data_IF_117766043122
#
_entry.id   IF_117766043122
#
_cell.length_a   1.000
_cell.length_b   1.000
_cell.length_c   1.000
_cell.angle_alpha   90.00
_cell.angle_beta   90.00
_cell.angle_gamma   90.00
#
_symmetry.space_group_name_H-M   'P 1'
#
loop_
_entity.id
_entity.type
_entity.pdbx_description
1 polymer ?
#
# COMPACT_ATOMS: atom_id res chain seq x y z
N UNK A 1 -15.33 2.86 -5.40
CA UNK A 1 -15.16 2.74 -6.76
C UNK A 1 -15.06 1.14 -6.28
N UNK A 2 -15.03 -0.06 -7.13
CA UNK A 2 -14.86 -1.73 -7.11
C UNK A 2 -13.45 -1.58 -7.03
N UNK A 3 -13.03 -3.04 -6.04
CA UNK A 3 -11.85 -2.96 -5.43
C UNK A 3 -10.78 -3.26 -6.64
N UNK A 4 -11.25 -3.62 -7.66
CA UNK A 4 -10.45 -4.06 -9.27
C UNK A 4 -9.74 -2.43 -9.72
N UNK A 5 -10.14 -1.69 -9.40
CA UNK A 5 -9.82 -0.28 -10.02
C UNK A 5 -8.77 0.25 -9.07
N UNK A 6 -9.24 -0.30 -8.18
CA UNK A 6 -7.70 0.41 -7.00
C UNK A 6 -6.61 -0.10 -6.79
N UNK A 7 -6.89 -1.48 -7.44
CA UNK A 7 -5.41 -2.15 -8.11
C UNK A 7 -4.73 -1.94 -9.02
N UNK A 8 -5.75 -1.54 -10.00
CA UNK A 8 -5.30 -1.15 -11.56
C UNK A 8 -4.04 0.14 -11.28
N UNK A 9 -5.37 1.29 -10.47
CA UNK A 9 -4.91 2.43 -10.63
C UNK A 9 -3.38 2.35 -9.58
N UNK A 10 -3.45 1.62 -8.50
CA UNK A 10 -2.20 1.29 -7.99
C UNK A 10 -0.64 0.91 -8.79
N UNK A 11 -1.25 -0.15 -10.04
CA UNK A 11 -0.32 -0.48 -10.66
C UNK A 11 0.15 0.55 -11.99
N UNK A 12 -0.50 1.14 -12.49
CA UNK A 12 -0.74 2.07 -13.54
C UNK A 12 0.45 3.27 -12.56
N UNK A 13 0.14 3.41 -11.31
CA UNK A 13 1.03 4.89 -10.96
C UNK A 13 2.13 4.16 -10.42
N UNK A 14 2.91 2.67 -9.78
CA UNK A 14 3.85 2.43 -9.93
C UNK A 14 4.61 2.16 -10.97
N UNK A 15 4.06 1.66 -12.03
CA UNK A 15 4.60 1.95 -13.59
C UNK A 15 5.17 3.34 -13.83
N UNK A 16 4.36 4.06 -13.59
CA UNK A 16 4.78 5.92 -13.95
C UNK A 16 5.95 6.17 -13.21
N UNK A 17 6.06 5.90 -11.52
CA UNK A 17 6.75 5.62 -10.89
C UNK A 17 8.51 5.49 -10.83
N UNK A 18 8.41 4.28 -11.62
CA UNK A 18 9.53 3.35 -11.82
C UNK A 18 10.63 4.43 -12.74
N UNK A 19 10.18 4.86 -14.04
CA UNK A 19 11.12 5.81 -14.70
C UNK A 19 11.47 6.71 -14.11
N UNK A 20 10.74 7.31 -13.15
CA UNK A 20 11.01 8.41 -12.66
C UNK A 20 12.46 8.73 -11.59
N UNK A 21 11.72 7.17 -11.21
CA UNK A 21 13.52 6.43 -10.27
C UNK A 21 14.86 6.59 -11.31
N UNK A 22 14.23 5.76 -12.30
CA UNK A 22 15.59 6.01 -13.00
C UNK A 22 16.27 7.64 -12.97
N UNK A 23 15.31 8.28 -14.18
CA UNK A 23 16.21 9.80 -14.09
C UNK A 23 16.66 10.17 -13.24
N UNK A 24 15.74 10.36 -11.73
CA UNK A 24 16.39 10.83 -10.35
C UNK A 24 18.06 9.77 -10.02
N UNK A 25 18.41 8.81 -10.69
CA UNK A 25 19.40 8.43 -10.55
C UNK A 25 19.47 7.07 -8.80
N UNK A 26 18.03 6.83 -8.53
CA UNK A 26 17.74 5.79 -7.29
C UNK A 26 18.55 4.52 -7.96
N UNK A 27 19.24 4.15 -6.82
CA UNK A 27 19.68 2.48 -6.74
C UNK A 27 18.93 1.88 -7.09
N UNK A 28 19.30 0.74 -7.74
CA UNK A 28 18.17 -0.61 -8.22
C UNK A 28 17.44 -0.93 -7.06
N UNK A 29 18.43 -1.04 -6.08
CA UNK A 29 17.90 -2.17 -5.27
C UNK A 29 16.81 -1.57 -4.09
N UNK A 30 16.71 0.17 -3.78
CA UNK A 30 15.90 0.87 -3.52
C UNK A 30 14.60 0.70 -3.67
N UNK A 31 14.49 0.91 -5.43
CA UNK A 31 13.45 0.93 -6.39
C UNK A 31 12.94 -0.45 -6.03
N UNK A 32 13.64 -1.34 -6.47
CA UNK A 32 13.48 -3.14 -5.68
C UNK A 32 12.11 -3.08 -4.70
N UNK A 33 12.85 -2.37 -4.00
CA UNK A 33 12.32 -2.70 -1.78
C UNK A 33 11.19 -1.77 -2.30
N UNK A 34 10.88 -0.39 -2.48
CA UNK A 34 10.13 0.29 -2.97
C UNK A 34 8.60 -0.23 -3.72
N UNK A 35 8.90 -1.20 -4.86
CA UNK A 35 8.13 -2.06 -5.73
C UNK A 35 7.66 -2.83 -5.01
N UNK A 36 8.49 -3.61 -4.27
CA UNK A 36 7.94 -5.17 -3.04
C UNK A 36 7.19 -4.29 -2.30
N UNK A 37 6.97 -3.17 -1.31
CA UNK A 37 6.04 -2.46 -0.28
C UNK A 37 5.18 -2.21 -1.21
N UNK A 38 5.01 -1.53 -2.16
CA UNK A 38 3.78 -0.98 -3.15
C UNK A 38 3.08 -2.51 -3.61
N UNK A 39 3.66 -3.33 -3.81
CA UNK A 39 2.89 -4.63 -4.63
C UNK A 39 2.21 -5.09 -3.32
N UNK A 40 2.91 -5.50 -2.19
CA UNK A 40 2.17 -5.86 -1.11
C UNK A 40 1.22 -4.96 -0.45
N UNK A 41 1.35 -3.58 -0.47
CA UNK A 41 -0.31 -2.42 -0.05
C UNK A 41 -0.79 -2.50 -0.87
N UNK A 42 -0.80 -3.00 -2.01
CA UNK A 42 -2.07 -2.91 -3.22
C UNK A 42 -2.51 -4.88 -2.77
N UNK A 43 -2.07 -5.54 -2.96
CA UNK A 43 -2.39 -6.64 -2.84
C UNK A 43 -2.87 -7.30 -1.86
N UNK A 44 -2.43 -7.00 -0.30
CA UNK A 44 -2.38 -7.76 0.42
C UNK A 44 -2.64 -7.20 1.57
N UNK A 45 -2.16 -5.58 1.76
CA UNK A 45 -2.15 -4.40 2.91
C UNK A 45 -2.73 -3.33 2.21
N UNK A 46 -3.94 -3.36 1.73
CA UNK A 46 -4.51 -2.28 1.11
C UNK A 46 -5.69 -1.93 2.27
N UNK A 47 -6.12 -0.12 2.62
CA UNK A 47 -7.10 0.39 3.33
C UNK A 47 -8.53 -0.55 3.32
N UNK A 48 -8.54 -1.20 2.36
CA UNK A 48 -9.47 -1.96 2.23
C UNK A 48 -10.06 -3.42 2.64
N UNK A 49 -8.39 -3.77 3.35
CA UNK A 49 -8.36 -5.24 4.42
C UNK A 49 -9.73 -5.09 5.54
N UNK A 50 -10.56 -4.22 5.81
CA UNK A 50 -11.56 -4.49 6.68
C UNK A 50 -13.33 -4.13 5.56
N UNK A 51 -13.58 -4.11 4.46
CA UNK A 51 -14.03 -4.79 3.69
C UNK A 51 -14.35 -6.32 3.65
N UNK A 52 -15.47 -6.41 4.10
CA UNK A 52 -16.13 -8.29 3.72
C UNK A 52 -15.83 -8.34 2.27
N UNK A 53 -15.91 -7.36 1.32
CA UNK A 53 -15.99 -7.66 -0.09
C UNK A 53 -14.38 -7.80 -0.30
N UNK A 54 -13.67 -6.95 0.04
CA UNK A 54 -12.75 -6.53 -0.75
C UNK A 54 -11.51 -8.28 -0.92
N UNK A 55 -10.99 -7.71 -1.81
CA UNK A 55 -9.70 -9.20 -2.67
C UNK A 55 -8.79 -9.29 -2.05
N UNK A 56 -8.07 -8.54 -1.16
CA UNK A 56 -6.81 -8.04 -0.51
C UNK A 56 -7.62 -9.45 0.80
N UNK A 57 -8.44 -8.69 1.60
CA UNK A 57 -9.20 -9.59 2.59
C UNK A 57 -9.29 -11.46 2.65
N UNK A 58 -9.46 -11.47 1.09
CA UNK A 58 -9.52 -12.87 0.97
C UNK A 58 -8.42 -13.38 0.04
N UNK A 59 -6.97 -12.62 -0.20
CA UNK A 59 -5.61 -13.09 -0.33
C UNK A 59 -4.92 -13.77 1.14
N UNK A 60 -5.23 -12.61 1.51
CA UNK A 60 -4.52 -12.68 3.29
C UNK A 60 -5.30 -13.98 4.15
N UNK A 61 -6.24 -14.47 3.67
CA UNK A 61 -6.84 -15.78 4.01
C UNK A 61 -7.16 -15.54 5.65
N UNK A 62 -6.62 -16.27 6.39
CA UNK A 62 -7.22 -16.44 7.80
C UNK A 62 -6.28 -15.34 8.52
N UNK A 63 -5.15 -14.58 8.24
CA UNK A 63 -5.16 -13.50 8.73
C UNK A 63 -6.12 -12.38 8.52
N UNK A 64 -7.12 -12.43 7.89
CA UNK A 64 -8.55 -11.36 8.19
C UNK A 64 -8.62 -10.95 8.98
N UNK A 65 -8.44 -11.92 10.62
CA UNK A 65 -9.07 -12.09 11.68
C UNK A 65 -8.68 -10.82 12.23
N UNK A 66 -7.16 -10.81 12.28
CA UNK A 66 -6.27 -9.42 12.44
C UNK A 66 -7.05 -8.04 12.58
N UNK A 67 -7.78 -7.99 11.62
CA UNK A 67 -8.64 -6.74 10.61
C UNK A 67 -9.97 -6.79 10.92
N UNK A 68 -10.43 -8.03 11.48
CA UNK A 68 -12.04 -7.62 12.24
C UNK A 68 -12.47 -7.07 12.98
N UNK A 69 -11.70 -6.23 14.13
CA UNK A 69 -11.86 -4.87 14.87
C UNK A 69 -11.78 -3.75 14.00
N UNK A 70 -11.05 -3.52 12.84
CA UNK A 70 -11.52 -2.60 12.16
C UNK A 70 -12.75 -2.42 11.19
N UNK A 71 -12.69 -1.07 11.26
CA UNK A 71 -14.58 -0.78 10.50
C UNK A 71 -13.94 -0.35 9.09
N UNK A 72 -14.49 -0.63 7.90
CA UNK A 72 -14.19 0.09 6.72
C UNK A 72 -14.33 1.77 6.34
N UNK A 73 -13.26 1.72 6.15
CA UNK A 73 -12.92 3.52 6.31
C UNK A 73 -12.29 3.87 7.88
N UNK A 74 -12.42 3.10 8.28
CA UNK A 74 -11.43 3.53 9.92
C UNK A 74 -10.44 3.40 9.83
N UNK A 75 -9.32 2.95 10.86
CA UNK A 75 -7.73 2.85 10.83
C UNK A 75 -7.05 2.63 9.55
N UNK A 76 -7.42 2.24 8.85
CA UNK A 76 -6.60 1.22 7.39
C UNK A 76 -6.96 2.72 6.57
N UNK A 77 -7.96 3.95 6.57
CA UNK A 77 -8.16 4.75 5.68
C UNK A 77 -7.71 6.01 6.05
N UNK A 78 -6.85 5.86 7.11
CA UNK A 78 -5.96 7.18 8.28
C UNK A 78 -4.83 7.35 7.46
N UNK A 79 -4.43 8.33 6.40
CA UNK A 79 -3.13 8.30 6.25
C UNK A 79 -1.96 8.60 7.42
N UNK A 80 -2.56 9.06 8.48
CA UNK A 80 -1.34 9.59 9.53
C UNK A 80 -1.11 7.80 9.77
N UNK A 81 -1.94 6.90 10.11
CA UNK A 81 -1.57 5.61 10.63
C UNK A 81 -0.44 5.08 9.31
N UNK A 82 -0.49 5.06 8.35
CA UNK A 82 0.31 5.17 7.14
C UNK A 82 1.68 5.33 7.17
N UNK A 83 1.75 6.72 7.44
CA UNK A 83 2.42 7.51 7.77
C UNK A 83 3.69 7.12 9.03
N UNK A 84 2.81 6.73 10.20
CA UNK A 84 3.23 6.21 11.12
C UNK A 84 4.16 4.43 10.96
N UNK A 85 3.31 4.03 10.36
CA UNK A 85 4.39 2.74 9.69
C UNK A 85 5.00 2.85 8.78
N UNK A 86 5.51 3.98 8.12
CA UNK A 86 6.69 3.99 7.03
C UNK A 86 7.61 4.83 8.30
N UNK A 87 7.56 5.60 9.16
CA UNK A 87 8.33 6.70 10.21
C UNK A 87 9.13 4.99 10.40
N UNK A 88 8.23 4.21 11.28
CA UNK A 88 9.06 3.09 12.42
C UNK A 88 9.45 1.73 11.39
N UNK A 89 9.03 1.69 10.16
CA UNK A 89 10.19 1.03 8.84
C UNK A 89 11.44 1.60 8.26
N UNK A 90 11.06 2.90 8.02
CA UNK A 90 12.41 3.87 8.07
C UNK A 90 13.43 4.28 9.58
N UNK A 91 13.02 3.93 10.71
CA UNK A 91 13.96 3.75 12.09
C UNK A 91 14.11 2.30 11.90
N UNK A 92 13.79 1.40 11.20
CA UNK A 92 14.40 -0.08 11.21
C UNK A 92 15.11 -0.21 9.88
N UNK A 93 15.41 0.87 9.26
CA UNK A 93 16.06 0.32 8.08
C UNK A 93 15.32 -0.24 6.76
N UNK A 94 14.13 -0.36 7.08
CA UNK A 94 13.13 -0.65 5.86
C UNK A 94 12.75 0.82 4.99
N UNK A 95 13.02 1.74 5.08
CA UNK A 95 12.96 3.11 4.26
C UNK A 95 11.65 3.16 3.22
N UNK A 96 12.69 2.80 2.55
CA UNK A 96 12.44 2.61 0.71
C UNK A 96 10.67 1.47 0.52
N UNK A 97 10.92 0.67 1.58
CA UNK A 97 9.82 -0.64 1.46
C UNK A 97 8.83 -0.16 2.40
N UNK A 98 8.59 1.48 3.21
CA UNK A 98 7.86 1.61 3.81
C UNK A 98 7.10 2.59 2.88
N UNK A 99 8.07 3.16 2.19
CA UNK A 99 7.13 4.42 1.13
C UNK A 99 6.62 3.65 0.38
N UNK A 100 6.92 2.47 -0.05
CA UNK A 100 6.05 1.99 -1.13
C UNK A 100 4.71 1.29 -0.54
N UNK A 101 4.79 1.11 0.49
CA UNK A 101 3.55 0.79 1.19
C UNK A 101 2.62 1.84 1.58
N UNK A 102 3.08 3.17 2.36
CA UNK A 102 2.33 4.27 2.30
C UNK A 102 1.85 5.14 1.07
N UNK A 103 2.51 4.54 -0.32
CA UNK A 103 2.53 5.62 -1.80
C UNK A 103 1.21 4.78 -1.80
N UNK A 104 0.94 2.89 -1.93
CA UNK A 104 0.07 2.13 -2.34
C UNK A 104 -1.50 2.86 -1.57
N UNK A 105 -1.16 2.71 -0.02
CA UNK A 105 -2.28 3.06 0.64
C UNK A 105 -2.95 4.80 0.42
N UNK A 106 -2.15 5.69 0.11
CA UNK A 106 -2.52 7.28 0.23
C UNK A 106 -2.84 6.95 -1.24
N UNK A 107 -2.82 6.13 -2.54
CA UNK A 107 -3.23 6.02 -3.93
C UNK A 107 -4.52 5.58 -3.80
N UNK A 108 -4.80 4.57 -2.97
CA UNK A 108 -6.24 3.91 -2.66
C UNK A 108 -6.94 4.90 -2.09
N UNK A 109 -6.55 5.39 -0.81
CA UNK A 109 -7.31 6.25 -0.24
C UNK A 109 -7.72 7.75 -1.03
N UNK A 110 -6.93 8.06 -1.87
CA UNK A 110 -7.20 9.41 -3.00
C UNK A 110 -8.11 9.29 -4.25
N UNK A 111 -8.02 7.34 -4.35
CA UNK A 111 -9.03 6.70 -5.15
C UNK A 111 -10.14 6.44 -4.98
N UNK A 112 -10.66 6.30 -3.36
CA UNK A 112 -11.80 5.54 -2.97
C UNK A 112 -12.72 7.14 -2.23
N UNK A 113 -13.37 7.21 -3.66
CA UNK A 113 -14.94 8.53 -3.87
C UNK A 113 -16.32 7.40 -3.94
#
# INVERSE_FOLDING_TARGET
MKGMSHELINFVILFLLIPIFFLFSIQGHNTIYFSFGWVIGTLYLSPDLDADYSRPLNRIGNLKYLFWFTRHRGTLHNPVFWGCLFLILAFLGHAWMGAGLFGAALVHIMADK
#
